data_IF_884958535646
#
_entry.id   IF_884958535646
#
_cell.length_a   1.000
_cell.length_b   1.000
_cell.length_c   1.000
_cell.angle_alpha   90.00
_cell.angle_beta   90.00
_cell.angle_gamma   90.00
#
_symmetry.space_group_name_H-M   'P 1'
#
loop_
_entity.id
_entity.type
_entity.pdbx_description
1 polymer ?
#
# COMPACT_ATOMS: atom_id res chain seq x y z
N UNK A 1 13.73 4.35 12.00
CA UNK A 1 14.40 5.62 11.65
C UNK A 1 14.17 6.31 10.67
N UNK A 2 14.05 7.62 10.51
CA UNK A 2 13.77 8.88 9.93
C UNK A 2 15.46 8.90 8.90
N UNK A 3 14.67 8.95 7.31
CA UNK A 3 15.81 9.24 6.49
C UNK A 3 15.30 10.60 6.15
N UNK A 4 16.50 11.53 5.91
CA UNK A 4 16.04 12.77 5.45
C UNK A 4 16.43 13.30 4.24
N UNK A 5 16.32 12.46 3.17
CA UNK A 5 16.33 12.57 2.27
C UNK A 5 15.05 12.13 1.80
N UNK A 6 14.33 11.37 2.01
CA UNK A 6 12.90 10.82 2.18
C UNK A 6 12.08 11.45 2.23
N UNK A 7 11.34 11.93 1.38
CA UNK A 7 9.86 12.75 0.94
C UNK A 7 8.90 12.29 1.94
N UNK A 8 8.43 10.98 2.08
CA UNK A 8 7.62 9.78 2.73
C UNK A 8 7.96 10.25 4.43
N UNK A 9 9.17 10.46 4.65
CA UNK A 9 9.75 10.37 6.11
C UNK A 9 9.14 11.79 6.58
N UNK A 10 9.35 12.65 5.92
CA UNK A 10 9.22 14.35 6.47
C UNK A 10 7.60 14.62 5.96
N UNK A 11 7.00 13.97 5.00
CA UNK A 11 5.45 14.08 5.05
C UNK A 11 4.62 13.07 6.28
N UNK A 12 5.27 11.62 6.62
CA UNK A 12 4.49 11.17 7.91
C UNK A 12 4.80 11.76 9.43
N UNK A 13 5.60 12.56 9.63
CA UNK A 13 6.42 12.92 10.49
C UNK A 13 6.01 14.42 10.92
N UNK A 14 5.44 15.04 9.83
CA UNK A 14 4.94 16.54 10.17
C UNK A 14 6.03 17.54 9.77
N UNK A 15 7.22 17.46 8.78
CA UNK A 15 8.29 18.33 8.49
C UNK A 15 7.66 18.87 7.39
N UNK A 16 6.68 18.24 6.23
CA UNK A 16 6.17 19.17 5.83
C UNK A 16 4.05 19.30 5.66
N UNK A 17 4.21 20.31 5.47
CA UNK A 17 2.40 20.17 5.82
C UNK A 17 1.93 19.69 4.25
N UNK A 18 0.74 18.87 5.12
CA UNK A 18 0.16 17.86 3.84
C UNK A 18 -1.57 17.68 4.74
N UNK A 19 -2.22 17.34 3.79
CA UNK A 19 -3.94 17.02 4.02
C UNK A 19 -4.06 15.87 5.16
N UNK A 20 -3.13 15.73 6.16
CA UNK A 20 -3.58 14.27 6.90
C UNK A 20 -4.99 14.12 7.52
N UNK A 21 -5.53 12.63 7.27
CA UNK A 21 -6.76 12.47 8.14
C UNK A 21 -6.70 11.69 9.10
N UNK A 22 -5.72 10.82 9.41
CA UNK A 22 -6.19 9.86 10.25
C UNK A 22 -3.98 9.80 10.96
N UNK A 23 -3.65 10.28 12.31
CA UNK A 23 -2.37 10.24 12.73
C UNK A 23 -2.59 8.89 13.86
N UNK A 24 -1.27 8.65 14.18
CA UNK A 24 -0.95 7.81 15.55
C UNK A 24 0.46 7.98 15.81
N UNK A 25 0.61 6.89 16.29
CA UNK A 25 2.16 7.17 17.02
C UNK A 25 2.86 6.17 15.98
N UNK A 26 2.58 5.38 15.64
CA UNK A 26 2.97 4.58 13.47
C UNK A 26 3.02 4.73 12.49
N UNK A 27 1.95 5.67 12.55
CA UNK A 27 1.24 6.04 10.74
C UNK A 27 0.97 7.42 10.91
N UNK A 28 1.18 7.98 9.37
CA UNK A 28 0.21 9.50 9.51
C UNK A 28 -0.54 8.67 8.06
N UNK A 29 -1.76 9.38 8.09
CA UNK A 29 -2.76 9.01 6.49
C UNK A 29 -2.98 10.30 5.79
N UNK A 30 -2.50 10.24 4.82
CA UNK A 30 -2.64 11.50 4.09
C UNK A 30 -3.32 11.15 2.72
N UNK A 31 -4.32 12.65 2.12
CA UNK A 31 -4.16 12.64 0.61
C UNK A 31 -3.15 12.37 -0.10
N UNK A 32 -3.46 11.47 -1.15
CA UNK A 32 -2.17 11.82 -2.21
C UNK A 32 -2.56 12.88 -3.25
N UNK A 33 -1.16 13.42 -3.26
CA UNK A 33 -1.38 14.71 -4.16
C UNK A 33 -1.68 14.61 -5.16
N UNK A 34 -1.64 13.87 -5.75
CA UNK A 34 -2.05 13.14 -7.04
C UNK A 34 -2.77 11.77 -7.13
N UNK A 35 -4.14 12.25 -7.14
CA UNK A 35 -5.49 11.29 -6.70
C UNK A 35 -5.31 10.64 -7.76
N UNK A 36 -5.76 9.16 -7.89
CA UNK A 36 -6.72 8.46 -8.49
C UNK A 36 -8.00 8.63 -8.89
N UNK A 37 -8.51 9.25 -7.54
CA UNK A 37 -9.95 9.55 -7.01
C UNK A 37 -9.86 10.27 -6.47
N UNK A 38 -11.23 10.96 -5.90
CA UNK A 38 -11.51 11.99 -4.45
C UNK A 38 -11.45 11.19 -3.69
N UNK A 39 -10.45 11.66 -2.66
CA UNK A 39 -10.31 10.88 -1.28
C UNK A 39 -9.14 9.70 -1.74
N UNK A 40 -8.35 9.65 -2.47
CA UNK A 40 -7.26 8.64 -2.70
C UNK A 40 -6.49 8.86 -1.70
N UNK A 41 -5.98 7.92 -0.47
CA UNK A 41 -5.62 7.86 0.53
C UNK A 41 -3.84 7.04 0.78
N UNK A 42 -2.92 7.47 1.11
CA UNK A 42 -1.49 7.28 1.26
C UNK A 42 -1.47 6.76 3.01
N UNK A 43 -1.45 5.36 3.44
CA UNK A 43 -0.92 5.06 5.10
C UNK A 43 -0.04 5.09 4.96
N UNK A 44 1.38 6.17 5.93
CA UNK A 44 2.40 5.88 5.80
C UNK A 44 3.00 5.75 7.44
N UNK A 45 4.18 4.43 7.44
CA UNK A 45 4.32 4.43 8.42
C UNK A 45 5.44 6.01 8.98
N UNK A 46 5.63 6.21 10.17
CA UNK A 46 6.55 7.11 10.58
C UNK A 46 8.02 6.96 10.75
N UNK A 47 8.27 5.66 10.68
CA UNK A 47 9.62 4.81 10.47
C UNK A 47 9.86 4.92 8.75
N UNK A 48 11.06 4.39 9.04
CA UNK A 48 11.67 4.50 7.57
C UNK A 48 11.55 2.83 6.94
N UNK A 49 11.02 2.43 6.42
CA UNK A 49 10.92 1.06 5.75
C UNK A 49 10.87 1.34 4.23
N UNK A 50 11.98 0.58 3.39
CA UNK A 50 11.78 1.12 1.34
C UNK A 50 10.64 -0.27 1.09
N UNK A 51 10.00 -1.01 1.88
CA UNK A 51 9.14 -1.87 1.31
C UNK A 51 8.79 -2.95 2.66
N UNK A 52 7.83 -3.69 1.76
CA UNK A 52 7.34 -4.88 2.65
C UNK A 52 8.40 -5.70 3.29
N UNK A 53 9.48 -5.95 2.33
CA UNK A 53 10.89 -6.99 2.47
C UNK A 53 11.23 -6.08 4.05
N UNK A 54 11.82 -5.02 4.18
CA UNK A 54 12.26 -4.49 5.18
C UNK A 54 11.72 -4.16 6.23
N UNK A 55 9.94 -3.95 6.25
CA UNK A 55 9.28 -3.63 7.27
C UNK A 55 9.43 -4.47 8.37
N UNK A 56 9.38 -4.31 9.77
CA UNK A 56 8.57 -5.01 10.98
C UNK A 56 7.26 -5.67 11.00
N UNK A 57 7.40 -6.66 10.91
CA UNK A 57 6.32 -7.39 11.21
C UNK A 57 4.95 -7.06 12.19
N UNK A 58 5.31 -6.37 13.34
CA UNK A 58 5.27 -5.82 14.04
C UNK A 58 3.51 -4.65 13.77
N UNK A 59 5.11 -3.44 12.94
CA UNK A 59 3.88 -2.58 11.67
C UNK A 59 3.32 -3.06 11.10
N UNK A 60 3.43 -4.14 10.06
CA UNK A 60 2.69 -4.90 9.16
C UNK A 60 1.79 -5.08 9.95
N UNK A 61 1.38 -5.93 10.80
CA UNK A 61 0.38 -6.24 11.50
C UNK A 61 -0.70 -5.14 11.52
N UNK A 62 -0.45 -4.46 11.93
CA UNK A 62 -1.12 -3.01 12.38
C UNK A 62 -1.54 -2.59 10.80
N UNK A 63 -1.22 -2.98 9.54
CA UNK A 63 -1.67 -1.96 8.26
C UNK A 63 -3.29 -2.45 7.54
N UNK A 64 -3.50 -3.68 7.49
CA UNK A 64 -4.84 -3.64 7.39
C UNK A 64 -6.15 -3.77 7.98
N UNK A 65 -5.72 -3.77 9.40
CA UNK A 65 -7.16 -2.80 10.42
C UNK A 65 -7.00 -1.92 10.02
N UNK A 66 -5.89 -0.90 10.18
CA UNK A 66 -5.92 0.35 9.51
C UNK A 66 -6.58 1.10 8.16
N UNK A 67 -6.14 0.10 7.05
CA UNK A 67 -6.68 0.42 5.99
C UNK A 67 -8.10 0.06 5.81
N UNK A 68 -8.81 -0.88 6.76
CA UNK A 68 -9.97 -1.02 6.56
C UNK A 68 -10.87 0.10 7.28
N UNK A 69 -10.39 0.78 8.60
CA UNK A 69 -10.80 1.98 9.00
C UNK A 69 -10.76 2.76 7.99
N UNK A 70 -9.71 3.24 7.43
CA UNK A 70 -9.94 4.47 6.96
C UNK A 70 -10.59 4.54 5.24
N UNK A 71 -10.73 2.90 5.06
CA UNK A 71 -11.80 2.48 3.78
C UNK A 71 -13.13 3.12 3.84
N UNK A 72 -13.55 2.73 5.24
CA UNK A 72 -14.95 2.78 5.68
C UNK A 72 -15.29 4.66 5.76
N UNK A 73 -14.13 4.90 6.54
CA UNK A 73 -13.97 6.63 6.39
C UNK A 73 -14.44 6.82 5.22
N UNK A 74 -13.35 6.67 3.75
CA UNK A 74 -13.49 6.78 2.43
C UNK A 74 -14.62 6.99 1.68
N UNK A 75 -14.93 5.80 1.79
CA UNK A 75 -16.62 5.32 1.51
C UNK A 75 -17.41 6.08 1.62
N UNK A 76 -17.78 6.47 3.23
CA UNK A 76 -18.42 7.50 3.47
C UNK A 76 -18.73 8.88 3.11
N UNK A 77 -17.37 9.32 3.14
CA UNK A 77 -17.06 10.61 2.69
C UNK A 77 -17.49 10.79 0.77
N UNK A 78 -16.83 9.73 0.16
CA UNK A 78 -16.93 10.02 -0.93
C UNK A 78 -18.24 9.52 -2.07
N UNK A 79 -18.96 8.35 -1.23
CA UNK A 79 -19.42 7.16 -1.61
C UNK A 79 -19.12 6.33 -2.70
N UNK A 80 -18.05 5.93 -2.46
CA UNK A 80 -17.41 5.14 -3.92
C UNK A 80 -17.74 3.73 -3.97
N UNK A 81 -17.86 3.11 -5.32
CA UNK A 81 -18.25 1.66 -5.27
C UNK A 81 -17.51 0.26 -5.03
N UNK A 82 -16.25 1.16 -4.67
CA UNK A 82 -15.15 0.07 -4.04
C UNK A 82 -14.28 0.46 -3.67
N UNK A 83 -13.07 -0.20 -3.50
CA UNK A 83 -11.92 0.13 -2.63
C UNK A 83 -10.70 -0.68 -3.00
N UNK A 84 -9.46 -0.35 -3.71
CA UNK A 84 -8.34 -0.91 -3.85
C UNK A 84 -7.39 -0.42 -2.65
N UNK A 85 -6.85 -1.67 -2.41
CA UNK A 85 -5.53 -1.33 -1.28
C UNK A 85 -4.47 -2.10 -1.85
N UNK A 86 -3.85 -1.07 -2.25
CA UNK A 86 -2.34 -1.47 -3.33
C UNK A 86 -1.19 -1.17 -2.22
N UNK A 87 -0.17 -2.09 -2.24
CA UNK A 87 0.47 -1.85 -1.83
C UNK A 87 1.97 -2.32 -2.85
N UNK A 88 2.95 -1.57 -3.11
CA UNK A 88 3.78 -1.98 -4.36
C UNK A 88 5.44 -2.29 -3.92
N UNK A 89 6.22 -3.33 -3.99
CA UNK A 89 7.50 -3.40 -3.63
C UNK A 89 8.43 -3.36 -4.86
N UNK A 90 9.34 -2.62 -4.92
CA UNK A 90 10.15 -2.61 -5.97
C UNK A 90 9.62 -1.92 -7.20
N UNK A 91 10.54 -1.22 -8.34
CA UNK A 91 10.22 -0.55 -9.52
C UNK A 91 9.46 -1.21 -10.25
N UNK A 92 9.79 -2.47 -10.58
CA UNK A 92 9.38 -3.52 -11.07
C UNK A 92 7.74 -3.63 -10.98
N UNK A 93 7.02 -3.59 -9.59
CA UNK A 93 5.68 -3.44 -9.75
C UNK A 93 5.28 -2.53 -9.36
N UNK A 94 5.74 -1.08 -9.90
CA UNK A 94 5.04 0.42 -9.96
C UNK A 94 5.75 0.91 -8.46
N UNK A 95 6.42 0.59 -7.50
CA UNK A 95 7.12 1.54 -6.86
C UNK A 95 7.71 2.42 -6.89
N UNK A 96 7.40 4.34 -6.74
CA UNK A 96 7.92 5.02 -7.75
C UNK A 96 8.95 5.42 -5.95
N UNK A 97 8.08 5.65 -4.80
CA UNK A 97 8.89 6.43 -3.70
C UNK A 97 9.50 5.09 -2.60
N UNK A 98 10.44 4.96 -2.76
CA UNK A 98 10.85 4.16 -1.53
C UNK A 98 11.19 4.47 0.29
N UNK A 99 9.58 3.95 0.21
CA UNK A 99 9.34 4.55 1.79
C UNK A 99 7.98 3.59 1.35
N UNK A 100 7.83 2.27 2.58
CA UNK A 100 7.24 1.75 2.67
C UNK A 100 5.87 2.53 2.79
N UNK A 101 4.74 2.73 1.98
CA UNK A 101 3.05 3.30 1.79
C UNK A 101 2.01 2.19 1.04
N UNK A 102 0.71 2.33 1.59
CA UNK A 102 -0.33 1.71 1.54
C UNK A 102 -1.07 2.81 0.66
N UNK A 103 -1.41 2.90 -0.80
CA UNK A 103 -2.67 2.94 -0.81
C UNK A 103 -4.25 2.55 -0.38
N UNK A 104 -4.77 3.46 -0.04
CA UNK A 104 -6.50 3.14 -0.31
C UNK A 104 -7.04 4.17 -1.33
N UNK A 105 -7.40 3.44 -2.27
CA UNK A 105 -7.84 3.88 -3.44
C UNK A 105 -9.64 4.15 -3.85
N UNK A 106 -10.13 4.84 -3.47
CA UNK A 106 -12.04 5.17 -3.96
C UNK A 106 -12.16 4.76 -4.92
N UNK A 107 -13.37 3.53 -5.86
CA UNK A 107 -13.25 3.54 -6.63
C UNK A 107 -14.75 3.40 -7.20
N UNK A 108 -14.86 4.23 -8.33
CA UNK A 108 -16.39 4.46 -8.93
C UNK A 108 -16.72 3.40 -10.05
N UNK A 109 -17.72 3.14 -10.45
CA UNK A 109 -18.19 2.57 -11.40
C UNK A 109 -18.26 3.21 -12.77
N UNK A 110 -17.17 2.70 -13.72
CA UNK A 110 -17.10 3.19 -15.03
C UNK A 110 -15.91 4.42 -14.75
N UNK A 111 -14.73 4.46 -13.69
CA UNK A 111 -13.56 5.32 -13.44
C UNK A 111 -12.47 5.27 -14.10
N UNK A 112 -12.06 3.84 -14.41
CA UNK A 112 -10.85 3.35 -14.88
C UNK A 112 -10.60 2.06 -15.16
N UNK A 113 -9.46 1.53 -15.38
CA UNK A 113 -9.78 -0.20 -15.30
C UNK A 113 -7.96 -0.56 -14.25
N UNK A 114 -8.01 -1.56 -13.56
CA UNK A 114 -6.99 -2.09 -13.13
C UNK A 114 -6.95 -3.51 -13.84
N UNK A 115 -6.03 -3.27 -14.55
CA UNK A 115 -6.49 -5.25 -15.41
C UNK A 115 -4.49 -5.15 -15.28
N UNK A 116 -4.34 -6.38 -15.21
CA UNK A 116 -3.24 -7.13 -15.72
C UNK A 116 -3.65 -8.49 -16.07
N UNK A 117 -2.26 -8.89 -17.74
CA UNK A 117 -2.36 -9.57 -18.44
C UNK A 117 -3.15 -10.99 -18.05
N UNK A 118 -3.57 -11.77 -18.76
CA UNK A 118 -3.65 -12.97 -18.07
C UNK A 118 -2.61 -14.05 -19.06
N UNK A 119 -1.84 -14.03 -18.08
CA UNK A 119 -1.27 -15.72 -18.79
C UNK A 119 -1.13 -16.89 -18.34
N UNK A 120 -1.10 -17.87 -19.30
CA UNK A 120 -1.34 -18.82 -19.19
C UNK A 120 -0.22 -20.36 -19.04
N UNK A 121 -0.30 -20.69 -18.17
CA UNK A 121 0.71 -22.11 -17.46
C UNK A 121 0.06 -23.04 -17.62
N UNK A 122 0.86 -24.17 -18.01
CA UNK A 122 -0.16 -25.51 -18.17
C UNK A 122 -0.07 -25.53 -16.87
N UNK A 123 -0.62 -26.99 -16.42
CA UNK A 123 -1.42 -27.56 -15.20
C UNK A 123 -0.02 -27.91 -14.35
N UNK A 124 0.66 -28.79 -15.49
CA UNK A 124 2.32 -29.50 -14.64
C UNK A 124 3.39 -28.28 -14.28
N UNK A 125 3.24 -26.83 -15.07
CA UNK A 125 4.28 -25.85 -14.56
C UNK A 125 3.44 -25.32 -13.21
N UNK A 126 2.42 -25.21 -12.92
CA UNK A 126 1.94 -24.42 -12.06
C UNK A 126 1.76 -25.50 -11.01
N UNK A 127 1.50 -26.62 -10.85
CA UNK A 127 2.13 -27.69 -9.76
C UNK A 127 3.80 -27.48 -9.84
N UNK A 128 4.15 -27.85 -10.38
CA UNK A 128 5.74 -27.67 -10.13
C UNK A 128 6.27 -26.15 -9.65
N UNK A 129 5.82 -25.04 -10.17
CA UNK A 129 5.96 -23.61 -9.48
C UNK A 129 5.29 -23.22 -7.98
N UNK A 130 3.99 -24.10 -7.66
CA UNK A 130 3.51 -24.05 -6.40
C UNK A 130 4.42 -25.23 -5.67
N UNK A 131 5.28 -26.19 -5.57
CA UNK A 131 6.56 -27.29 -5.31
C UNK A 131 7.09 -26.09 -4.43
N UNK A 132 7.79 -25.64 -5.62
CA UNK A 132 9.26 -24.98 -5.23
C UNK A 132 9.14 -24.05 -4.41
N UNK A 133 7.80 -23.12 -4.61
CA UNK A 133 7.65 -22.46 -3.56
C UNK A 133 7.35 -22.32 -1.88
N UNK A 134 6.57 -23.45 -1.86
CA UNK A 134 6.24 -24.30 -0.75
C UNK A 134 7.23 -24.45 0.07
N UNK A 135 8.37 -25.46 -0.87
CA UNK A 135 9.58 -25.82 -0.33
C UNK A 135 10.55 -24.34 0.68
N UNK A 136 10.22 -23.52 -0.63
CA UNK A 136 11.20 -22.18 0.43
C UNK A 136 10.49 -22.13 1.75
N UNK A 137 8.96 -21.83 1.61
CA UNK A 137 8.31 -21.54 3.11
C UNK A 137 8.23 -22.03 4.26
N UNK A 138 8.31 -23.96 3.65
CA UNK A 138 8.88 -24.56 5.03
C UNK A 138 10.32 -24.32 5.27
N UNK A 139 10.83 -23.56 5.00
CA UNK A 139 12.76 -22.95 5.54
C UNK A 139 13.64 -24.18 4.57
N UNK A 140 13.57 -24.20 3.37
CA UNK A 140 14.50 -24.82 2.71
C UNK A 140 14.98 -23.81 2.25
#
# INVERSE_FOLDING_TARGET
MIKDDCIFCKLANGVFPTNSIYEDDDFNVILDASPANRGHALILPKQHFDNLHEADDEILAKVMPLAKKIAAAVKKVTGCDGVNIIQNNGPAAGQTVFHLHIHVVPRFNDDFEFEWPHKSFSDEEQSATAAEIAAVLKGE
#
